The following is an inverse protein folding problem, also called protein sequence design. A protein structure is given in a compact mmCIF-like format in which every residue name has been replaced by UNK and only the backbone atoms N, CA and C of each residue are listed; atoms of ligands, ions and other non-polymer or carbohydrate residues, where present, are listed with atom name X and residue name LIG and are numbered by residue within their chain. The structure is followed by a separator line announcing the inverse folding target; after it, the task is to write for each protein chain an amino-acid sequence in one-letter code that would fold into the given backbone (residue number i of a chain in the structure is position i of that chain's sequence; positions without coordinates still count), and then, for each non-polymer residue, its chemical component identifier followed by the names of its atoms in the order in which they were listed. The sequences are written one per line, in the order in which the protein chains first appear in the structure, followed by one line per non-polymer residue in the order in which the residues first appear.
data_IF_826767023637
#
_entry.id   IF_826767023637
#
_cell.length_a   1.000
_cell.length_b   1.000
_cell.length_c   1.000
_cell.angle_alpha   90.00
_cell.angle_beta   90.00
_cell.angle_gamma   90.00
#
_symmetry.space_group_name_H-M   'P 1'
#
loop_
_entity.id
_entity.type
_entity.pdbx_description
1 polymer ?
#
# COMPACT_ATOMS: atom_id res chain seq x y z
N UNK A 1 43.45 -5.39 -16.76
CA UNK A 1 42.27 -5.69 -15.97
C UNK A 1 42.72 -6.01 -14.56
N UNK A 2 43.32 -6.96 -14.66
CA UNK A 2 44.29 -7.72 -13.56
C UNK A 2 44.87 -6.34 -12.70
N UNK A 3 45.61 -5.92 -13.39
CA UNK A 3 46.39 -4.88 -12.92
C UNK A 3 45.30 -3.62 -12.03
N UNK A 4 44.58 -3.46 -13.01
CA UNK A 4 43.47 -1.78 -12.52
C UNK A 4 42.54 -2.93 -11.19
N UNK A 5 42.34 -3.37 -10.87
CA UNK A 5 41.78 -4.11 -9.95
C UNK A 5 42.88 -4.21 -8.34
N UNK A 6 44.27 -4.50 -8.79
CA UNK A 6 45.14 -4.55 -7.98
C UNK A 6 44.97 -3.23 -7.40
N UNK A 7 45.08 -2.10 -8.31
CA UNK A 7 45.66 -0.54 -7.91
C UNK A 7 44.89 -0.09 -7.18
N UNK A 8 43.36 -0.30 -7.34
CA UNK A 8 42.23 -0.17 -7.08
C UNK A 8 41.82 -0.55 -5.39
N UNK A 9 42.24 -1.86 -5.30
CA UNK A 9 42.41 -2.24 -4.03
C UNK A 9 43.56 -1.88 -2.83
N UNK A 10 44.71 -1.30 -3.67
CA UNK A 10 45.58 -0.97 -2.93
C UNK A 10 45.21 0.65 -1.98
N UNK A 11 44.10 1.77 -2.90
CA UNK A 11 43.52 3.25 -2.93
C UNK A 11 43.09 2.23 -1.87
N UNK A 12 41.78 1.64 -1.49
CA UNK A 12 40.66 1.27 -0.54
C UNK A 12 41.22 1.58 0.86
N UNK A 13 42.51 2.02 1.20
CA UNK A 13 43.49 2.38 2.20
C UNK A 13 44.38 3.54 1.62
N UNK A 14 43.83 4.46 1.45
CA UNK A 14 44.53 5.91 1.18
C UNK A 14 43.79 6.46 2.57
N UNK A 15 44.37 7.98 2.63
CA UNK A 15 44.39 8.50 3.60
C UNK A 15 43.28 9.33 3.63
N UNK A 16 42.93 9.37 2.40
CA UNK A 16 41.90 10.55 1.74
C UNK A 16 40.55 9.64 1.46
N UNK A 17 39.57 10.30 1.98
CA UNK A 17 38.09 9.75 2.05
C UNK A 17 37.79 9.56 0.39
N UNK A 18 38.12 10.72 -0.61
CA UNK A 18 38.03 10.61 -1.70
C UNK A 18 38.34 9.33 -2.52
N UNK A 19 39.47 9.51 -2.68
CA UNK A 19 40.21 7.98 -2.92
C UNK A 19 39.84 6.89 -3.02
N UNK A 20 39.34 6.63 -1.66
CA UNK A 20 38.92 5.34 -0.95
C UNK A 20 37.65 5.43 -1.73
N UNK A 21 36.46 6.73 -1.84
CA UNK A 21 34.98 6.23 -1.79
C UNK A 21 35.46 6.06 -3.59
N UNK A 22 36.09 6.99 -4.30
CA UNK A 22 36.50 6.18 -6.07
C UNK A 22 36.83 5.05 -6.46
N UNK A 23 37.69 4.25 -5.65
CA UNK A 23 38.25 3.43 -5.49
C UNK A 23 37.03 1.91 -5.48
N UNK A 24 36.33 2.48 -4.27
CA UNK A 24 35.06 1.41 -3.85
C UNK A 24 34.44 1.06 -5.02
N UNK A 25 34.15 2.64 -5.83
CA UNK A 25 32.75 2.82 -6.87
C UNK A 25 33.54 2.06 -7.87
N UNK A 26 35.05 2.20 -8.37
CA UNK A 26 35.44 1.47 -9.30
C UNK A 26 35.81 -0.04 -9.15
N UNK A 27 35.59 -0.69 -8.39
CA UNK A 27 36.00 -1.94 -7.86
C UNK A 27 34.51 -2.46 -8.07
N UNK A 28 33.53 -1.85 -7.42
CA UNK A 28 32.00 -2.44 -8.40
C UNK A 28 31.69 -2.65 -9.59
N UNK A 29 32.14 -1.54 -10.48
CA UNK A 29 32.25 -1.44 -11.92
C UNK A 29 33.20 -2.74 -12.67
N UNK A 30 34.09 -3.35 -11.91
CA UNK A 30 34.74 -4.32 -12.37
C UNK A 30 34.31 -6.00 -11.83
N UNK A 31 33.15 -5.44 -10.85
CA UNK A 31 32.45 -6.57 -10.22
C UNK A 31 33.33 -8.09 -9.90
N UNK A 32 34.86 -7.68 -9.47
CA UNK A 32 35.97 -8.22 -9.38
C UNK A 32 35.19 -9.49 -7.46
N UNK A 33 35.27 -10.53 -7.65
CA UNK A 33 35.11 -10.81 -6.53
C UNK A 33 36.42 -10.67 -5.26
N UNK A 34 37.53 -10.65 -6.01
CA UNK A 34 39.10 -9.65 -5.02
C UNK A 34 38.39 -8.86 -4.08
N UNK A 35 37.45 -7.78 -4.35
CA UNK A 35 37.10 -6.93 -3.87
C UNK A 35 36.03 -6.62 -2.70
N UNK A 36 35.03 -7.94 -2.81
CA UNK A 36 34.34 -8.24 -2.20
C UNK A 36 34.65 -7.91 -0.49
N UNK A 37 36.07 -8.70 0.40
CA UNK A 37 36.20 -8.86 1.48
C UNK A 37 36.93 -7.34 1.65
N UNK A 38 37.48 -6.59 0.93
CA UNK A 38 38.06 -5.46 1.04
C UNK A 38 36.92 -4.49 1.25
N UNK A 39 35.68 -4.54 0.62
CA UNK A 39 34.57 -3.28 0.77
C UNK A 39 33.97 -4.14 1.75
N UNK A 40 33.79 -5.26 2.49
CA UNK A 40 33.31 -5.33 3.44
C UNK A 40 33.82 -4.52 4.76
N UNK A 41 35.22 -4.32 4.67
CA UNK A 41 35.84 -3.51 5.54
C UNK A 41 35.47 -2.09 5.75
N UNK A 42 35.16 -1.77 4.34
CA UNK A 42 34.84 -0.24 4.51
C UNK A 42 33.14 0.32 5.12
N UNK A 43 32.16 -0.70 5.00
CA UNK A 43 31.01 -0.85 5.82
C UNK A 43 31.77 0.11 7.36
N UNK A 44 32.52 -0.09 7.47
CA UNK A 44 33.06 0.32 8.96
C UNK A 44 33.64 2.13 8.80
N UNK A 45 34.21 2.48 7.54
CA UNK A 45 34.51 3.52 7.59
C UNK A 45 34.12 4.65 8.21
N UNK A 46 34.72 5.71 8.74
CA UNK A 46 34.52 7.15 9.21
C UNK A 46 33.88 7.80 8.80
N UNK A 47 34.29 8.31 6.95
CA UNK A 47 33.36 8.69 5.96
C UNK A 47 32.08 8.14 5.41
N UNK A 48 31.14 8.71 5.50
CA UNK A 48 29.98 8.20 5.33
C UNK A 48 29.73 7.82 3.69
N UNK A 49 30.16 8.87 2.86
CA UNK A 49 30.14 8.51 1.64
C UNK A 49 31.37 7.17 1.41
N UNK A 50 32.23 7.22 1.50
CA UNK A 50 33.04 5.47 1.23
C UNK A 50 32.43 4.77 1.65
N UNK A 51 31.99 4.58 3.17
CA UNK A 51 30.51 3.29 3.44
C UNK A 51 29.14 3.40 2.34
N UNK A 52 29.07 4.69 1.99
CA UNK A 52 27.91 4.30 0.62
C UNK A 52 28.17 3.86 -0.63
N UNK A 53 29.50 4.27 -1.03
CA UNK A 53 30.64 3.83 -1.86
C UNK A 53 30.61 2.36 -1.73
N UNK A 54 30.94 1.57 -0.83
CA UNK A 54 31.45 0.89 -0.42
C UNK A 54 29.57 -0.74 -0.44
N UNK A 55 29.01 0.28 -0.34
CA UNK A 55 27.41 -0.44 -0.54
C UNK A 55 27.32 -0.54 -1.70
N UNK A 56 26.93 0.59 -2.80
CA UNK A 56 26.85 0.42 -4.10
C UNK A 56 28.24 -0.79 -4.86
N UNK A 57 28.90 -1.19 -4.54
CA UNK A 57 30.08 -1.47 -4.97
C UNK A 57 29.45 -3.03 -4.72
N UNK A 58 29.35 -3.18 -3.69
CA UNK A 58 28.91 -5.02 -2.96
C UNK A 58 27.74 -4.99 -3.84
N UNK A 59 26.69 -4.34 -4.07
CA UNK A 59 25.66 -4.87 -4.59
C UNK A 59 25.72 -4.68 -6.21
N UNK A 60 26.68 -4.00 -6.74
CA UNK A 60 27.08 -4.90 -8.16
C UNK A 60 27.63 -5.68 -8.14
N UNK A 61 28.14 -6.14 -7.49
CA UNK A 61 29.31 -7.46 -7.65
C UNK A 61 28.11 -8.62 -7.28
N UNK A 62 27.17 -8.10 -6.40
CA UNK A 62 25.30 -9.31 -6.31
C UNK A 62 26.52 -10.76 -5.82
N UNK A 63 25.93 -11.22 -6.48
CA UNK A 63 26.18 -13.40 -6.10
C UNK A 63 27.34 -13.40 -4.92
N UNK A 64 28.63 -13.04 -5.79
CA UNK A 64 29.75 -12.80 -5.14
C UNK A 64 29.97 -12.57 -3.84
N UNK A 65 29.05 -11.41 -3.23
CA UNK A 65 29.24 -10.56 -1.71
C UNK A 65 28.12 -11.54 -0.68
N UNK A 66 27.48 -12.57 -1.07
CA UNK A 66 26.53 -12.77 -0.66
C UNK A 66 26.89 -13.57 0.98
N UNK A 67 28.09 -14.33 0.55
CA UNK A 67 28.50 -14.97 1.87
C UNK A 67 29.35 -14.08 3.04
N UNK A 68 30.03 -13.21 2.44
CA UNK A 68 30.68 -11.81 3.10
C UNK A 68 30.01 -11.13 3.92
N UNK A 69 28.70 -10.44 2.99
CA UNK A 69 28.07 -9.69 3.75
C UNK A 69 27.21 -10.24 4.56
N UNK A 70 27.04 -11.92 4.14
CA UNK A 70 25.64 -12.25 5.23
C UNK A 70 26.07 -12.73 6.37
N UNK A 71 27.67 -12.70 6.52
CA UNK A 71 28.33 -12.78 7.63
C UNK A 71 28.29 -11.80 8.64
N UNK A 72 28.24 -10.40 8.30
CA UNK A 72 28.01 -9.30 8.42
C UNK A 72 26.49 -8.93 9.54
N UNK A 73 25.80 -10.08 9.03
CA UNK A 73 24.79 -9.81 9.80
C UNK A 73 24.65 -10.18 11.60
N UNK A 74 25.52 -10.92 12.34
CA UNK A 74 26.08 -11.52 13.14
C UNK A 74 27.09 -10.50 13.86
N UNK A 75 27.59 -9.39 13.45
CA UNK A 75 28.35 -8.66 13.82
C UNK A 75 27.89 -8.03 15.19
N UNK A 76 28.87 -7.39 16.11
CA UNK A 76 28.33 -6.65 16.97
C UNK A 76 27.89 -5.41 17.03
N UNK A 77 28.49 -4.74 15.78
CA UNK A 77 28.18 -3.46 15.20
C UNK A 77 26.63 -3.45 13.97
N UNK A 78 26.23 -2.51 14.69
CA UNK A 78 24.01 -2.49 14.34
C UNK A 78 24.64 -1.72 12.69
N UNK A 79 24.88 -0.73 12.89
CA UNK A 79 25.22 -0.02 11.42
C UNK A 79 25.78 -0.97 10.32
N UNK A 80 26.84 -1.65 10.68
CA UNK A 80 26.81 -2.95 9.51
C UNK A 80 26.09 -4.18 9.34
N UNK A 81 24.89 -4.58 10.26
CA UNK A 81 24.25 -5.31 10.01
C UNK A 81 23.10 -4.66 9.24
N UNK A 82 22.77 -3.85 9.65
CA UNK A 82 21.43 -2.19 8.68
C UNK A 82 22.41 -2.62 7.66
N UNK A 83 23.71 -2.13 7.34
CA UNK A 83 24.53 -1.74 5.74
C UNK A 83 24.38 -3.46 4.80
N UNK A 84 24.41 -4.63 5.78
CA UNK A 84 24.64 -5.69 4.76
C UNK A 84 23.15 -6.41 4.68
N UNK A 85 21.86 -6.42 5.65
CA UNK A 85 20.70 -6.28 5.50
C UNK A 85 20.18 -5.72 4.01
N UNK A 86 20.17 -4.36 3.90
CA UNK A 86 20.00 -3.64 3.21
C UNK A 86 20.59 -4.19 1.75
N UNK A 87 21.86 -4.70 1.80
CA UNK A 87 23.03 -4.88 0.37
C UNK A 87 21.83 -6.22 0.12
N UNK A 88 21.95 -7.46 0.83
CA UNK A 88 21.19 -8.37 0.51
C UNK A 88 20.10 -8.38 0.36
N UNK A 89 19.74 -7.08 0.31
CA UNK A 89 17.61 -7.18 -0.21
C UNK A 89 17.61 -6.95 -1.77
N UNK A 90 18.96 -6.68 -2.24
CA UNK A 90 19.02 -6.12 -3.39
C UNK A 90 20.11 -6.99 -4.36
N UNK A 91 20.45 -8.17 -4.08
CA UNK A 91 21.04 -9.41 -4.55
C UNK A 91 19.66 -10.14 -4.66
N UNK A 92 19.73 -10.92 -5.94
CA UNK A 92 18.95 -12.15 -6.21
C UNK A 92 19.38 -13.20 -6.38
N UNK A 93 19.37 -13.60 -5.62
CA UNK A 93 20.20 -14.77 -5.13
C UNK A 93 19.70 -15.71 -4.36
N UNK A 94 19.87 -16.77 -3.91
CA UNK A 94 18.85 -18.12 -2.97
C UNK A 94 20.09 -18.00 -2.44
N UNK A 95 21.14 -17.71 -2.19
CA UNK A 95 21.93 -18.19 -1.10
C UNK A 95 21.86 -16.57 0.14
N UNK A 96 21.08 -15.80 -0.33
CA UNK A 96 20.79 -14.90 0.77
C UNK A 96 19.79 -15.09 1.54
N UNK A 97 18.89 -16.30 1.35
CA UNK A 97 18.07 -16.89 2.17
C UNK A 97 18.47 -17.62 3.65
N UNK A 98 19.01 -18.10 4.07
CA UNK A 98 19.69 -18.67 5.52
C UNK A 98 20.50 -17.26 6.09
N UNK A 99 21.14 -16.58 5.63
CA UNK A 99 21.79 -15.29 6.28
C UNK A 99 20.48 -14.12 6.71
N UNK A 100 19.55 -14.07 5.62
CA UNK A 100 18.56 -13.44 6.20
C UNK A 100 17.47 -13.64 6.97
N UNK A 101 17.11 -15.24 6.97
CA UNK A 101 16.12 -15.68 8.27
C UNK A 101 17.23 -15.57 9.62
N UNK A 102 18.00 -15.82 9.08
CA UNK A 102 18.95 -15.54 10.78
C UNK A 102 18.74 -14.49 11.21
N UNK A 103 19.02 -13.25 10.47
CA UNK A 103 18.84 -11.96 10.75
C UNK A 103 17.48 -11.38 11.28
N UNK A 104 16.38 -12.24 10.98
CA UNK A 104 14.80 -12.19 11.49
C UNK A 104 14.75 -12.16 12.57
N UNK A 105 16.17 -12.95 13.56
CA UNK A 105 16.11 -12.87 14.93
C UNK A 105 16.82 -12.18 15.51
N UNK A 106 17.32 -11.06 14.96
CA UNK A 106 18.60 -9.91 15.31
C UNK A 106 17.33 -9.13 16.36
N UNK A 107 18.41 -8.59 17.62
CA UNK A 107 17.41 -7.40 18.48
C UNK A 107 17.15 -6.17 17.83
N UNK A 108 18.15 -6.13 16.73
CA UNK A 108 17.60 -4.83 16.53
C UNK A 108 16.35 -4.76 15.38
N UNK A 109 15.68 -4.12 15.59
CA UNK A 109 14.49 -4.16 14.71
C UNK A 109 14.42 -3.29 13.45
N UNK A 110 16.05 -2.97 12.90
CA UNK A 110 15.72 -2.16 11.80
C UNK A 110 16.19 -3.35 10.95
N UNK A 111 17.21 -4.55 11.60
CA UNK A 111 17.70 -5.35 11.08
C UNK A 111 17.00 -6.86 10.49
N UNK A 112 15.87 -6.71 11.46
CA UNK A 112 14.98 -7.43 10.95
C UNK A 112 13.93 -6.77 10.14
N UNK A 113 13.83 -6.01 10.31
CA UNK A 113 12.81 -5.09 9.23
C UNK A 113 13.14 -5.32 7.72
N UNK A 114 14.81 -5.12 8.01
CA UNK A 114 15.14 -5.50 6.26
C UNK A 114 15.16 -6.47 6.11
N UNK A 115 16.04 -7.63 6.44
CA UNK A 115 15.50 -9.04 6.43
C UNK A 115 14.15 -9.33 6.06
N UNK A 116 13.09 -9.52 6.56
CA UNK A 116 11.52 -9.17 6.17
C UNK A 116 11.47 -8.54 4.79
N UNK A 117 11.86 -7.18 4.37
CA UNK A 117 12.00 -6.73 3.27
C UNK A 117 12.78 -7.30 1.97
N UNK A 118 14.16 -8.16 2.57
CA UNK A 118 14.86 -8.73 1.57
C UNK A 118 13.99 -10.36 1.26
N UNK A 119 13.72 -10.91 2.35
CA UNK A 119 12.97 -12.27 1.93
C UNK A 119 11.43 -12.19 1.25
N UNK A 120 10.92 -11.01 1.34
CA UNK A 120 9.98 -10.58 -0.07
C UNK A 120 10.53 -10.25 -1.04
N UNK A 121 11.36 -9.70 -1.02
CA UNK A 121 11.72 -9.55 -2.61
C UNK A 121 12.21 -10.92 -3.68
N UNK A 122 13.61 -11.52 -2.12
CA UNK A 122 13.65 -12.91 -2.77
C UNK A 122 12.23 -14.01 -3.38
N UNK A 123 11.00 -13.92 -2.69
CA UNK A 123 9.89 -14.46 -2.86
C UNK A 123 10.16 -16.30 -2.78
N UNK A 124 11.36 -16.93 -1.94
CA UNK A 124 11.18 -17.80 -1.83
C UNK A 124 10.34 -18.39 -0.31
N UNK A 125 9.58 -19.25 -0.89
CA UNK A 125 8.76 -20.24 -0.10
C UNK A 125 8.96 -20.63 1.50
N UNK A 126 10.42 -21.16 1.13
CA UNK A 126 11.01 -21.32 2.87
C UNK A 126 11.09 -20.42 3.47
N UNK A 127 11.00 -18.64 3.02
CA UNK A 127 10.75 -17.78 4.23
C UNK A 127 9.43 -17.03 4.68
N UNK A 128 8.50 -18.59 3.99
CA UNK A 128 7.02 -17.87 4.36
C UNK A 128 7.13 -18.35 6.37
N UNK A 129 7.66 -19.45 6.97
CA UNK A 129 7.20 -19.86 7.87
C UNK A 129 8.24 -19.14 9.48
N UNK A 130 9.63 -18.29 8.49
CA UNK A 130 10.42 -17.82 9.29
C UNK A 130 9.37 -16.53 9.60
N UNK A 131 9.11 -15.89 8.83
CA UNK A 131 8.07 -14.50 8.56
C UNK A 131 7.06 -14.31 9.58
N UNK A 132 6.53 -15.33 9.84
CA UNK A 132 4.48 -15.39 10.54
C UNK A 132 5.01 -15.20 11.95
N UNK A 133 6.06 -15.44 13.00
CA UNK A 133 6.23 -15.26 14.09
C UNK A 133 6.44 -13.38 13.80
N UNK A 134 7.37 -12.94 12.95
CA UNK A 134 7.72 -11.19 13.39
C UNK A 134 5.60 -10.42 13.07
N UNK A 135 4.73 -11.24 12.93
CA UNK A 135 3.14 -11.03 12.29
C UNK A 135 3.04 -9.69 14.15
N UNK A 136 4.12 -10.76 14.90
CA UNK A 136 3.56 -10.31 16.44
C UNK A 136 4.92 -9.21 16.86
N UNK A 137 5.91 -8.78 16.10
CA UNK A 137 6.90 -8.28 16.55
C UNK A 137 6.53 -6.98 17.17
N UNK A 138 7.45 -7.02 18.47
CA UNK A 138 7.05 -5.75 19.12
C UNK A 138 7.05 -4.38 18.46
N UNK A 139 7.85 -4.39 17.27
CA UNK A 139 7.77 -2.81 17.11
C UNK A 139 7.00 -2.88 15.34
N UNK A 140 6.04 -2.25 15.13
CA UNK A 140 5.16 -1.82 14.41
C UNK A 140 5.67 -2.22 13.18
N UNK A 141 6.76 -1.45 12.64
CA UNK A 141 7.58 -1.40 11.34
C UNK A 141 7.87 -2.44 10.70
N UNK A 142 8.37 -2.91 11.82
CA UNK A 142 8.98 -5.15 11.61
C UNK A 142 7.50 -5.96 10.92
N UNK A 143 6.21 -5.53 12.13
CA UNK A 143 5.07 -6.20 11.62
C UNK A 143 4.58 -5.99 9.94
N UNK A 144 4.32 -4.45 10.04
CA UNK A 144 4.10 -4.34 8.75
C UNK A 144 4.92 -4.85 7.17
N UNK A 145 6.57 -4.50 7.58
CA UNK A 145 7.08 -5.56 6.79
C UNK A 145 7.08 -6.87 6.51
N UNK A 146 6.78 -7.92 7.39
CA UNK A 146 6.28 -9.34 7.32
C UNK A 146 5.31 -9.22 6.95
N UNK A 147 4.26 -8.60 7.13
CA UNK A 147 2.78 -8.66 6.09
C UNK A 147 3.18 -8.74 4.81
N UNK A 148 3.73 -7.32 4.38
CA UNK A 148 3.96 -7.02 3.13
C UNK A 148 5.14 -7.85 2.38
N UNK A 149 6.00 -8.58 3.09
CA UNK A 149 6.61 -9.39 2.42
C UNK A 149 6.12 -10.71 2.00
N UNK A 150 5.18 -11.20 3.02
CA UNK A 150 4.51 -12.92 3.30
C UNK A 150 3.14 -12.32 1.88
N UNK A 151 2.85 -10.95 1.70
CA UNK A 151 2.15 -10.66 0.70
C UNK A 151 2.94 -11.03 -0.55
N UNK A 152 3.69 -10.32 -0.79
CA UNK A 152 5.15 -10.65 -1.75
C UNK A 152 5.36 -11.79 -2.17
N UNK A 153 5.45 -12.45 -1.26
CA UNK A 153 5.74 -14.20 -1.39
C UNK A 153 4.46 -14.34 -2.14
N UNK A 154 3.23 -14.43 -2.24
CA UNK A 154 2.40 -14.92 -2.67
C UNK A 154 1.73 -16.23 -2.54
N UNK A 155 1.31 -16.79 -3.55
CA UNK A 155 0.18 -18.28 -3.40
C UNK A 155 1.04 -18.93 -2.07
N UNK A 156 2.10 -19.19 -1.75
CA UNK A 156 3.10 -19.86 -1.42
C UNK A 156 2.80 -19.74 0.49
N UNK A 157 2.29 -18.57 0.47
CA UNK A 157 2.20 -18.19 1.93
C UNK A 157 0.62 -17.93 2.31
N UNK A 158 -0.17 -18.30 1.06
CA UNK A 158 -1.16 -18.21 1.81
C UNK A 158 -2.12 -19.45 2.86
N UNK A 159 -1.60 -20.41 2.57
CA UNK A 159 -1.42 -21.61 3.58
C UNK A 159 -1.05 -21.35 4.83
N UNK A 160 -0.67 -20.47 5.33
CA UNK A 160 0.31 -20.41 6.57
C UNK A 160 -0.47 -19.21 6.83
N UNK A 161 -1.07 -17.78 5.80
CA UNK A 161 -1.48 -16.80 6.51
C UNK A 161 -2.90 -17.24 6.75
N UNK A 162 -3.82 -18.31 5.99
CA UNK A 162 -5.60 -18.82 6.94
C UNK A 162 -4.70 -19.51 7.99
N UNK A 163 -3.95 -20.22 8.44
CA UNK A 163 -4.24 -20.91 9.65
C UNK A 163 -3.58 -19.46 10.74
N UNK A 164 -2.58 -18.55 10.10
CA UNK A 164 -2.88 -16.91 11.27
C UNK A 164 -4.00 -16.61 11.46
N UNK A 165 -4.98 -16.69 10.81
CA UNK A 165 -6.45 -16.16 10.83
C UNK A 165 -7.11 -16.28 12.27
N UNK A 166 -6.40 -17.53 12.78
CA UNK A 166 -7.26 -18.43 14.05
C UNK A 166 -6.29 -18.03 14.96
N UNK A 167 -5.76 -17.62 14.79
CA UNK A 167 -3.80 -17.08 16.12
C UNK A 167 -4.93 -16.78 17.70
N UNK A 168 -4.47 -17.27 18.50
CA UNK A 168 -5.09 -16.61 19.62
C UNK A 168 -4.66 -14.54 19.97
N UNK A 169 -3.82 -14.51 19.16
CA UNK A 169 -3.67 -13.15 19.44
C UNK A 169 -4.43 -12.28 18.03
N UNK A 170 -4.88 -10.76 18.47
CA UNK A 170 -5.60 -10.58 17.62
C UNK A 170 -4.18 -9.72 16.90
N UNK A 171 -3.13 -9.40 16.90
CA UNK A 171 -1.84 -8.40 16.43
C UNK A 171 -1.85 -9.55 15.06
N UNK A 172 -1.35 -11.06 15.34
CA UNK A 172 -1.42 -11.96 14.36
C UNK A 172 -2.14 -11.82 13.31
N UNK A 173 -3.71 -12.08 13.75
CA UNK A 173 -4.72 -11.94 13.00
C UNK A 173 -5.08 -10.66 11.91
N UNK A 174 -5.19 -9.55 12.69
CA UNK A 174 -4.59 -8.73 11.92
C UNK A 174 -3.48 -8.19 10.91
N UNK A 175 -2.64 -8.41 10.96
CA UNK A 175 -1.66 -8.89 10.25
C UNK A 175 -1.65 -10.17 8.92
N UNK A 176 -1.81 -10.97 9.64
CA UNK A 176 -2.75 -12.02 8.37
C UNK A 176 -3.55 -11.57 7.58
N UNK A 177 -4.39 -10.99 7.81
CA UNK A 177 -5.91 -10.26 6.81
C UNK A 177 -5.41 -9.54 6.21
N UNK A 178 -4.36 -8.62 6.54
CA UNK A 178 -3.39 -7.88 5.78
C UNK A 178 -2.91 -8.48 4.75
N UNK A 179 -1.88 -9.05 5.46
CA UNK A 179 -1.36 -9.82 4.29
C UNK A 179 -2.12 -10.55 3.35
N UNK A 180 -3.16 -11.16 3.42
CA UNK A 180 -4.02 -12.08 2.40
C UNK A 180 -4.72 -10.88 1.78
N UNK A 181 -5.48 -9.57 2.20
CA UNK A 181 -5.73 -8.88 1.31
C UNK A 181 -4.21 -8.33 0.24
N UNK A 182 -3.22 -7.76 0.42
CA UNK A 182 -1.78 -7.39 -0.54
C UNK A 182 -2.11 -8.14 -1.32
N UNK A 183 -1.88 -9.46 -0.84
CA UNK A 183 -1.54 -10.72 -1.86
C UNK A 183 -2.70 -10.98 -2.81
N UNK A 184 -4.07 -10.65 -2.97
CA UNK A 184 -4.97 -10.34 -3.59
C UNK A 184 -5.78 -11.58 -3.80
N UNK A 185 -5.65 -12.82 -2.79
CA UNK A 185 -6.03 -14.04 -3.13
C UNK A 185 -7.28 -14.28 -3.01
N UNK A 186 -7.80 -14.54 -4.05
CA UNK A 186 -9.58 -15.28 -3.57
C UNK A 186 -9.71 -16.48 -3.17
N UNK A 187 -8.32 -16.98 -3.18
CA UNK A 187 -8.70 -18.37 -1.19
C UNK A 187 -9.06 -17.63 -0.32
N UNK A 188 -8.62 -16.50 0.17
CA UNK A 188 -9.30 -15.86 1.16
C UNK A 188 -10.40 -15.21 1.22
N UNK A 189 -10.76 -14.96 0.14
CA UNK A 189 -12.61 -14.80 0.47
C UNK A 189 -13.42 -14.69 1.26
N UNK A 190 -13.33 -16.34 1.42
CA UNK A 190 -14.41 -17.15 2.30
C UNK A 190 -13.83 -16.63 4.32
N UNK A 191 -12.55 -17.14 3.92
CA UNK A 191 -12.04 -17.26 5.30
C UNK A 191 -12.42 -15.77 6.04
N UNK A 192 -11.94 -14.95 5.01
CA UNK A 192 -12.09 -12.93 5.64
C UNK A 192 -13.34 -12.96 5.97
N UNK A 193 -14.67 -13.18 5.07
CA UNK A 193 -15.84 -13.45 5.30
C UNK A 193 -16.02 -13.92 6.95
N UNK A 194 -15.57 -14.98 7.12
CA UNK A 194 -15.59 -15.44 8.16
C UNK A 194 -14.98 -14.82 9.29
N UNK A 195 -13.75 -14.20 9.63
CA UNK A 195 -13.55 -12.95 10.50
C UNK A 195 -14.22 -11.65 10.39
N UNK A 196 -14.52 -11.10 9.27
CA UNK A 196 -15.51 -9.89 9.40
C UNK A 196 -16.66 -10.28 10.35
N UNK A 197 -17.38 -11.09 10.22
CA UNK A 197 -18.44 -11.71 11.01
C UNK A 197 -18.89 -12.07 12.78
N UNK A 198 -17.27 -12.74 12.84
CA UNK A 198 -17.41 -13.73 13.58
C UNK A 198 -16.15 -13.55 14.98
N UNK A 199 -14.67 -12.38 14.49
CA UNK A 199 -13.78 -12.07 14.93
C UNK A 199 -14.41 -11.36 16.42
N UNK A 200 -13.47 -11.52 17.67
CA UNK A 200 -14.02 -10.16 18.54
C UNK A 200 -13.31 -9.50 18.92
N UNK A 201 -12.39 -9.15 17.96
CA UNK A 201 -11.74 -7.84 18.18
C UNK A 201 -12.11 -6.74 16.64
N UNK A 202 -12.42 -5.42 16.63
CA UNK A 202 -13.10 -4.72 15.91
C UNK A 202 -11.92 -4.48 14.90
N UNK A 203 -10.73 -4.24 15.13
CA UNK A 203 -10.16 -3.76 14.41
C UNK A 203 -9.57 -5.09 13.41
N UNK A 204 -9.91 -6.12 13.77
CA UNK A 204 -9.90 -7.36 12.97
C UNK A 204 -11.08 -7.10 11.88
N UNK A 205 -11.90 -6.99 12.52
CA UNK A 205 -13.10 -7.14 11.48
C UNK A 205 -12.95 -6.25 10.06
N UNK A 206 -12.63 -4.88 10.86
CA UNK A 206 -12.49 -3.39 9.97
C UNK A 206 -11.63 -3.97 8.95
N UNK A 207 -10.23 -4.48 9.23
CA UNK A 207 -9.47 -4.82 8.10
C UNK A 207 -9.61 -5.81 7.23
N UNK A 208 -10.45 -6.74 7.87
CA UNK A 208 -11.28 -7.82 6.96
C UNK A 208 -12.13 -7.33 6.16
N UNK A 209 -13.04 -6.13 6.10
CA UNK A 209 -13.43 -4.99 5.23
C UNK A 209 -12.69 -4.69 4.11
N UNK A 210 -11.66 -4.11 4.39
CA UNK A 210 -10.67 -3.25 3.74
C UNK A 210 -9.78 -4.39 2.88
N UNK A 211 -9.41 -5.42 3.34
CA UNK A 211 -8.76 -6.65 2.49
C UNK A 211 -10.01 -7.06 1.84
N UNK A 212 -11.03 -7.35 2.20
CA UNK A 212 -12.19 -7.82 0.59
C UNK A 212 -11.92 -7.20 -0.59
N UNK A 213 -12.11 -5.53 0.04
CA UNK A 213 -12.16 -4.35 -1.09
C UNK A 213 -11.04 -4.30 -1.89
N UNK A 214 -9.83 -4.81 -1.27
CA UNK A 214 -8.48 -4.80 -1.92
C UNK A 214 -8.56 -6.25 -2.63
N UNK A 215 -8.84 -7.34 -2.30
CA UNK A 215 -9.02 -8.89 -3.36
C UNK A 215 -10.16 -8.12 -4.04
N UNK A 216 -10.73 -7.18 -4.31
CA UNK A 216 -12.05 -7.07 -5.37
C UNK A 216 -12.83 -8.29 -5.89
N UNK A 217 -13.10 -9.25 -4.94
CA UNK A 217 -13.84 -10.16 -5.75
C UNK A 217 -15.03 -9.93 -5.91
N UNK A 218 -16.43 -10.14 -6.61
CA UNK A 218 -17.68 -10.14 -6.41
C UNK A 218 -18.64 -10.77 -5.68
N UNK A 219 -17.84 -11.93 -4.69
CA UNK A 219 -18.41 -12.69 -4.00
C UNK A 219 -18.98 -12.17 -2.67
N UNK A 220 -18.07 -11.01 -2.42
CA UNK A 220 -17.92 -9.98 -1.25
C UNK A 220 -19.21 -9.29 -0.65
N UNK A 221 -19.80 -9.02 -1.87
CA UNK A 221 -21.16 -7.54 -2.31
C UNK A 221 -21.93 -7.77 -1.44
N UNK A 222 -23.03 -9.17 -1.58
CA UNK A 222 -23.51 -9.02 -0.21
C UNK A 222 -23.29 -9.59 0.86
N UNK A 223 -22.44 -9.74 1.02
CA UNK A 223 -22.17 -10.22 2.32
C UNK A 223 -20.98 -8.23 2.96
N UNK A 224 -20.83 -7.56 2.40
CA UNK A 224 -20.66 -6.12 2.76
C UNK A 224 -21.45 -5.43 2.74
N UNK A 225 -22.72 -5.68 1.86
CA UNK A 225 -23.73 -4.89 1.95
C UNK A 225 -24.21 -5.02 3.50
N UNK A 226 -24.84 -6.18 3.55
CA UNK A 226 -24.87 -6.81 5.45
C UNK A 226 -24.16 -5.71 6.33
N UNK A 227 -22.89 -5.81 6.28
CA UNK A 227 -21.77 -5.29 6.99
C UNK A 227 -21.70 -3.71 7.45
N UNK A 228 -22.37 -3.33 6.19
CA UNK A 228 -22.93 -1.78 5.96
C UNK A 228 -24.34 -1.33 7.23
N UNK A 229 -24.50 -2.58 7.90
CA UNK A 229 -25.83 -2.24 8.82
C UNK A 229 -25.06 -2.06 10.35
N UNK A 230 -23.82 -2.40 10.30
CA UNK A 230 -22.54 -2.48 11.78
C UNK A 230 -22.24 -1.00 11.69
N UNK A 231 -22.53 -0.30 13.16
CA UNK A 231 -22.17 0.74 13.30
C UNK A 231 -20.32 0.77 13.12
N UNK A 232 -19.44 1.06 13.07
CA UNK A 232 -17.78 1.40 12.52
C UNK A 232 -17.80 0.46 11.35
N UNK A 233 -18.35 0.03 11.10
CA UNK A 233 -18.28 -0.88 9.56
C UNK A 233 -18.99 0.12 8.17
N UNK A 234 -19.96 0.82 8.18
CA UNK A 234 -20.46 1.11 6.97
C UNK A 234 -19.48 2.14 6.31
N UNK A 235 -18.95 2.88 6.70
CA UNK A 235 -18.27 3.28 5.59
C UNK A 235 -17.09 2.97 5.24
N UNK A 236 -16.33 1.60 5.60
CA UNK A 236 -15.50 1.06 4.87
C UNK A 236 -16.25 -0.13 3.97
N UNK A 237 -17.44 -0.60 4.87
CA UNK A 237 -17.86 -1.12 3.73
C UNK A 237 -18.29 -0.96 1.96
N UNK A 238 -18.61 0.16 2.45
CA UNK A 238 -18.96 1.26 1.17
C UNK A 238 -17.84 1.74 0.28
N UNK A 239 -16.50 1.72 0.88
CA UNK A 239 -15.63 2.18 0.32
C UNK A 239 -14.86 0.79 -0.41
N UNK A 240 -14.81 -0.42 0.14
CA UNK A 240 -14.79 -1.75 -0.25
C UNK A 240 -15.65 -2.28 -1.71
N UNK A 241 -16.79 -1.88 -1.21
CA UNK A 241 -18.12 -2.08 -2.48
C UNK A 241 -17.03 -1.12 -3.57
N UNK A 242 -17.27 0.21 -3.33
CA UNK A 242 -16.34 1.33 -4.47
C UNK A 242 -15.21 0.55 -5.09
N UNK A 243 -14.15 -0.10 -4.24
CA UNK A 243 -13.18 -1.05 -5.08
C UNK A 243 -13.43 -2.04 -5.97
N UNK A 244 -14.39 -3.02 -5.33
CA UNK A 244 -14.64 -4.18 -5.99
C UNK A 244 -15.58 -3.76 -7.39
N UNK A 245 -16.40 -2.56 -7.32
CA UNK A 245 -16.61 -1.96 -8.48
C UNK A 245 -18.28 -2.61 -9.02
N UNK A 246 -18.71 -3.64 -8.35
CA UNK A 246 -19.86 -4.51 -8.68
C UNK A 246 -21.13 -3.56 -8.62
N UNK A 247 -21.85 -3.77 -9.71
CA UNK A 247 -22.92 -2.91 -10.16
C UNK A 247 -24.05 -2.91 -9.20
N UNK A 248 -24.34 -4.32 -9.07
CA UNK A 248 -25.19 -4.93 -7.46
C UNK A 248 -25.14 -3.54 -6.34
N UNK A 249 -23.93 -2.95 -6.12
CA UNK A 249 -23.91 -2.07 -4.82
C UNK A 249 -24.52 -0.85 -5.54
N UNK A 250 -24.66 -0.34 -6.68
CA UNK A 250 -25.37 0.84 -7.01
C UNK A 250 -26.75 1.74 -6.48
N UNK A 251 -27.49 0.73 -6.31
CA UNK A 251 -28.79 0.67 -5.69
C UNK A 251 -28.77 1.17 -4.11
N UNK A 252 -27.95 0.81 -3.68
CA UNK A 252 -27.67 0.99 -1.70
C UNK A 252 -27.15 2.13 -1.48
N UNK A 253 -25.75 2.08 -2.87
CA UNK A 253 -24.73 3.53 -2.94
C UNK A 253 -25.43 4.65 -2.90
N UNK A 254 -26.86 4.50 -3.90
CA UNK A 254 -27.24 5.76 -4.52
C UNK A 254 -28.50 6.42 -2.42
N UNK A 255 -29.24 5.21 -2.11
CA UNK A 255 -29.70 5.50 -1.40
C UNK A 255 -28.91 6.08 0.06
N UNK A 256 -27.68 5.83 -0.03
CA UNK A 256 -26.71 6.36 1.04
C UNK A 256 -26.12 7.81 0.95
N UNK A 257 -25.77 7.96 -0.56
CA UNK A 257 -25.66 9.22 -0.71
C UNK A 257 -26.38 10.71 -0.84
N UNK A 258 -28.02 9.60 -1.12
CA UNK A 258 -28.96 10.70 -1.10
C UNK A 258 -29.61 11.18 0.23
N UNK A 259 -29.17 10.28 1.41
CA UNK A 259 -29.62 10.32 2.07
C UNK A 259 -31.23 9.67 2.83
N UNK A 260 -31.18 8.95 1.88
CA UNK A 260 -32.88 8.33 1.80
C UNK A 260 -33.12 7.63 3.46
N UNK A 261 -32.21 6.83 3.72
CA UNK A 261 -31.92 6.08 4.68
C UNK A 261 -31.05 6.07 5.86
N UNK A 262 -30.84 6.79 6.44
CA UNK A 262 -29.78 7.19 7.57
C UNK A 262 -29.95 6.29 8.58
N UNK A 263 -28.95 5.29 9.23
CA UNK A 263 -29.16 4.55 10.76
C UNK A 263 -29.16 5.82 11.48
N UNK A 264 -29.95 6.09 12.36
CA UNK A 264 -29.86 6.67 13.73
C UNK A 264 -29.34 6.62 14.50
N UNK A 265 -27.48 6.47 13.93
CA UNK A 265 -26.77 6.30 14.35
C UNK A 265 -25.53 7.68 14.86
N UNK A 266 -25.74 8.57 15.79
CA UNK A 266 -24.57 9.40 15.89
C UNK A 266 -23.42 8.74 16.73
N UNK A 267 -22.54 8.84 15.97
CA UNK A 267 -21.10 8.60 17.00
C UNK A 267 -20.22 9.60 16.34
N UNK A 268 -19.55 10.68 17.70
CA UNK A 268 -19.26 11.46 17.55
C UNK A 268 -17.48 10.84 17.35
N UNK A 269 -16.83 11.12 16.37
CA UNK A 269 -15.43 10.83 16.34
C UNK A 269 -14.88 11.54 17.63
N UNK A 270 -14.09 10.89 18.78
CA UNK A 270 -13.61 11.67 19.73
C UNK A 270 -11.99 12.07 18.98
N UNK A 271 -11.75 13.75 19.37
CA UNK A 271 -10.50 14.50 18.68
C UNK A 271 -10.50 14.97 17.85
N UNK A 272 -11.14 15.39 16.90
CA UNK A 272 -11.26 16.42 15.88
C UNK A 272 -12.13 17.88 16.09
N UNK A 273 -11.64 18.98 16.18
CA UNK A 273 -12.23 20.25 16.90
C UNK A 273 -13.76 20.25 15.91
N UNK A 274 -13.87 19.66 14.71
CA UNK A 274 -15.18 19.86 14.06
C UNK A 274 -16.00 18.10 14.46
N UNK A 275 -17.43 18.24 14.61
CA UNK A 275 -17.85 16.65 15.02
C UNK A 275 -18.15 16.72 13.45
N UNK A 276 -17.12 15.68 12.63
CA UNK A 276 -17.16 14.66 11.52
C UNK A 276 -18.12 13.67 11.68
N UNK A 277 -19.44 13.97 11.40
CA UNK A 277 -20.14 13.15 11.79
C UNK A 277 -20.49 11.59 10.67
N UNK A 278 -20.29 10.39 11.10
CA UNK A 278 -20.24 9.34 10.29
C UNK A 278 -21.01 9.22 9.28
N UNK A 279 -21.86 9.46 8.73
CA UNK A 279 -22.74 9.73 7.98
C UNK A 279 -22.67 10.59 6.99
N UNK A 280 -22.06 12.08 7.12
CA UNK A 280 -21.30 12.83 5.81
C UNK A 280 -20.44 11.81 5.59
N UNK A 281 -19.64 10.96 6.53
CA UNK A 281 -17.68 10.33 5.89
C UNK A 281 -18.39 9.47 5.07
N UNK A 282 -19.83 8.33 5.42
CA UNK A 282 -19.89 7.96 4.72
C UNK A 282 -20.68 8.13 3.51
N UNK A 283 -21.41 9.33 3.38
CA UNK A 283 -22.12 9.90 1.96
C UNK A 283 -21.25 9.92 1.18
N UNK A 284 -20.02 10.86 1.50
CA UNK A 284 -18.83 11.10 0.70
C UNK A 284 -18.34 10.15 -0.06
N UNK A 285 -18.06 8.87 0.72
CA UNK A 285 -17.23 7.69 0.42
C UNK A 285 -18.07 6.92 -0.75
N UNK A 286 -19.44 7.22 -0.06
CA UNK A 286 -20.60 6.60 -1.76
C UNK A 286 -20.68 7.27 -2.49
N UNK A 287 -20.68 8.41 -2.43
CA UNK A 287 -20.25 9.33 -3.66
C UNK A 287 -18.51 8.75 -4.61
N UNK A 288 -17.81 8.94 -4.00
CA UNK A 288 -16.53 7.92 -4.32
C UNK A 288 -16.75 7.26 -4.86
N UNK A 289 -17.40 5.95 -4.53
CA UNK A 289 -18.05 4.81 -4.75
C UNK A 289 -18.60 4.38 -6.11
N UNK A 290 -19.35 5.31 -6.18
CA UNK A 290 -20.33 5.39 -7.18
C UNK A 290 -19.61 5.74 -8.54
N UNK A 291 -19.12 7.14 -8.20
CA UNK A 291 -18.08 7.33 -9.59
C UNK A 291 -16.96 6.28 -10.01
N UNK A 292 -16.23 5.39 -8.70
CA UNK A 292 -15.53 4.33 -9.11
C UNK A 292 -16.19 3.17 -10.29
N UNK A 293 -17.34 2.74 -9.57
CA UNK A 293 -18.19 1.66 -10.35
C UNK A 293 -18.34 2.54 -11.82
N UNK A 294 -18.73 3.62 -12.15
CA UNK A 294 -19.38 4.40 -13.34
C UNK A 294 -20.26 3.92 -14.15
N UNK A 295 -21.57 3.69 -12.99
CA UNK A 295 -23.13 2.96 -13.80
C UNK A 295 -23.84 4.54 -13.67
N UNK A 296 -23.98 4.27 -15.02
CA UNK A 296 -24.78 5.98 -15.47
C UNK A 296 -25.93 6.32 -14.27
N UNK A 297 -26.56 5.01 -13.97
CA UNK A 297 -27.68 5.38 -12.90
C UNK A 297 -27.38 6.13 -11.25
N UNK A 298 -26.10 6.30 -11.31
CA UNK A 298 -25.73 7.44 -10.28
C UNK A 298 -25.18 8.41 -10.78
N UNK A 299 -25.80 8.97 -12.24
CA UNK A 299 -25.17 10.44 -12.57
C UNK A 299 -26.27 11.48 -11.88
N UNK A 300 -27.49 11.38 -12.00
CA UNK A 300 -28.57 11.99 -11.19
C UNK A 300 -28.30 12.18 -9.77
N UNK A 301 -28.10 11.19 -8.92
CA UNK A 301 -28.15 11.34 -7.31
C UNK A 301 -27.07 11.92 -7.22
N UNK A 302 -25.96 12.03 -8.22
CA UNK A 302 -24.73 12.28 -7.75
C UNK A 302 -24.97 14.04 -8.25
N UNK A 303 -25.31 14.36 -9.10
CA UNK A 303 -26.09 15.95 -9.42
C UNK A 303 -26.96 16.21 -8.21
N UNK A 304 -27.55 15.88 -7.86
CA UNK A 304 -28.33 16.00 -6.49
C UNK A 304 -27.80 16.60 -5.87
N UNK A 305 -26.99 15.70 -5.36
CA UNK A 305 -25.81 15.82 -4.08
C UNK A 305 -24.66 17.08 -4.00
N UNK A 306 -24.77 17.78 -5.38
CA UNK A 306 -24.15 18.92 -5.73
C UNK A 306 -24.31 19.91 -4.85
N UNK A 307 -25.77 19.69 -4.11
CA UNK A 307 -26.58 20.34 -2.94
C UNK A 307 -26.27 20.77 -1.87
N UNK A 308 -25.58 19.79 -1.22
CA UNK A 308 -24.84 19.22 0.11
C UNK A 308 -23.45 19.78 -0.21
N UNK A 309 -23.26 20.81 0.90
CA UNK A 309 -22.05 21.78 1.24
C UNK A 309 -21.07 20.14 1.29
N UNK A 310 -21.51 19.59 1.96
CA UNK A 310 -20.50 18.50 2.69
C UNK A 310 -20.31 17.32 1.78
N UNK A 311 -20.93 17.01 0.84
CA UNK A 311 -20.46 15.67 -0.34
C UNK A 311 -20.05 16.32 -1.68
N UNK A 312 -19.96 17.89 -1.45
CA UNK A 312 -20.42 18.67 -3.00
C UNK A 312 -18.95 18.14 -3.86
N UNK A 313 -17.62 18.41 -2.93
CA UNK A 313 -16.74 18.10 -3.79
C UNK A 313 -16.21 16.21 -4.27
N UNK A 314 -16.94 15.94 -3.46
CA UNK A 314 -16.72 14.23 -3.95
C UNK A 314 -17.81 13.81 -4.87
N UNK A 315 -18.67 14.36 -5.02
CA UNK A 315 -20.30 14.49 -6.23
C UNK A 315 -19.41 14.75 -7.49
N UNK A 316 -18.66 16.03 -7.34
CA UNK A 316 -18.21 16.62 -8.67
C UNK A 316 -17.15 15.89 -8.88
N UNK A 317 -15.92 15.61 -8.25
CA UNK A 317 -14.83 14.65 -8.54
C UNK A 317 -15.44 13.40 -9.29
N UNK A 318 -16.59 12.72 -8.75
CA UNK A 318 -17.54 11.71 -9.30
C UNK A 318 -17.88 11.62 -10.76
N UNK A 319 -18.77 12.81 -10.24
CA UNK A 319 -19.27 13.22 -12.09
C UNK A 319 -18.50 13.41 -13.06
N UNK A 320 -17.00 13.88 -13.06
CA UNK A 320 -15.71 14.28 -13.76
C UNK A 320 -15.55 12.79 -14.12
N UNK A 321 -15.59 11.63 -13.71
CA UNK A 321 -15.55 10.66 -14.30
C UNK A 321 -16.08 9.95 -15.17
N UNK A 322 -17.85 10.32 -15.16
CA UNK A 322 -18.23 9.66 -16.32
C UNK A 322 -18.22 10.71 -18.21
N UNK A 323 -17.33 11.55 -17.68
CA UNK A 323 -16.56 12.23 -18.74
C UNK A 323 -18.38 12.81 -19.93
N UNK A 324 -18.15 13.43 -20.86
CA UNK A 324 -19.09 13.60 -21.71
C UNK A 324 -20.92 13.49 -21.14
N UNK A 325 -20.86 12.84 -20.90
CA UNK A 325 -22.08 12.21 -20.66
C UNK A 325 -23.07 12.97 -18.96
N UNK A 326 -22.07 13.47 -18.56
CA UNK A 326 -22.70 14.82 -17.23
C UNK A 326 -23.30 15.72 -18.05
N UNK A 327 -22.63 16.20 -19.30
CA UNK A 327 -22.91 17.59 -19.77
C UNK A 327 -24.18 18.16 -19.69
N UNK A 328 -25.50 16.57 -20.03
CA UNK A 328 -26.35 17.35 -20.42
C UNK A 328 -27.28 17.75 -18.79
N UNK A 329 -26.65 17.24 -17.87
CA UNK A 329 -27.31 17.26 -16.40
C UNK A 329 -26.86 18.33 -15.62
N UNK A 330 -25.71 18.47 -16.13
CA UNK A 330 -24.75 20.05 -15.72
C UNK A 330 -25.33 21.31 -16.30
N UNK A 331 -25.24 21.51 -17.63
CA UNK A 331 -25.51 22.58 -18.66
C UNK A 331 -26.99 23.23 -17.77
N UNK A 332 -27.52 23.00 -17.91
CA UNK A 332 -28.85 23.66 -16.46
C UNK A 332 -28.58 24.38 -15.93
N UNK A 333 -28.00 24.09 -14.98
CA UNK A 333 -27.06 24.10 -13.54
C UNK A 333 -26.73 25.89 -13.16
N UNK A 334 -25.61 25.96 -14.35
CA UNK A 334 -25.03 27.28 -14.94
C UNK A 334 -25.81 28.25 -14.87
N UNK A 335 -27.49 28.40 -15.53
CA UNK A 335 -28.71 29.49 -15.43
C UNK A 335 -29.81 29.41 -14.15
N UNK A 336 -29.21 28.57 -12.83
CA UNK A 336 -29.92 28.82 -11.99
C UNK A 336 -28.92 29.58 -11.02
N UNK A 337 -29.98 30.71 -9.93
CA UNK A 337 -29.31 31.34 -9.17
C UNK A 337 -28.97 30.10 -7.55
N UNK A 338 -27.40 30.13 -7.47
CA UNK A 338 -26.56 28.69 -6.86
C UNK A 338 -25.57 29.85 -6.72
N UNK A 339 -25.16 29.05 -5.37
CA UNK A 339 -24.07 29.92 -4.44
C UNK A 339 -22.67 29.77 -5.60
N UNK A 340 -21.69 30.87 -5.78
CA UNK A 340 -20.39 30.88 -6.27
C UNK A 340 -20.03 29.32 -6.16
N UNK A 341 -19.51 28.91 -4.71
CA UNK A 341 -18.72 27.65 -4.54
C UNK A 341 -19.88 26.25 -5.56
N UNK A 342 -21.06 26.45 -5.40
CA UNK A 342 -21.97 25.77 -6.45
C UNK A 342 -21.52 25.39 -7.94
N UNK A 343 -21.48 26.79 -8.35
CA UNK A 343 -21.04 26.94 -9.54
C UNK A 343 -19.47 26.90 -10.26
N UNK A 344 -18.55 26.95 -9.29
CA UNK A 344 -17.43 26.59 -9.38
C UNK A 344 -17.35 25.29 -9.77
N UNK A 345 -17.99 23.85 -8.88
CA UNK A 345 -18.16 22.57 -8.76
C UNK A 345 -18.29 22.19 -10.11
N UNK A 346 -19.71 22.99 -10.40
CA UNK A 346 -20.18 22.57 -11.96
C UNK A 346 -19.45 23.20 -12.87
N UNK A 347 -18.87 24.14 -13.10
CA UNK A 347 -17.58 24.27 -14.13
C UNK A 347 -16.87 23.73 -14.53
N UNK A 348 -15.97 23.40 -13.17
CA UNK A 348 -14.75 22.64 -13.04
C UNK A 348 -15.18 20.95 -13.83
N UNK A 349 -16.42 20.52 -13.27
CA UNK A 349 -16.91 18.94 -13.79
C UNK A 349 -17.02 19.25 -14.98
N UNK A 350 -17.51 20.28 -15.37
CA UNK A 350 -17.82 20.65 -17.03
C UNK A 350 -16.87 20.78 -17.88
N UNK A 351 -15.68 21.29 -17.23
CA UNK A 351 -14.56 21.65 -17.91
C UNK A 351 -13.66 20.08 -17.99
N UNK A 352 -13.61 19.18 -17.42
CA UNK A 352 -13.06 17.99 -17.07
C UNK A 352 -13.88 16.94 -17.60
N UNK A 353 -14.82 17.07 -17.39
CA UNK A 353 -16.16 16.68 -18.85
C UNK A 353 -15.81 16.47 -20.39
N UNK A 354 -14.84 17.76 -20.75
CA UNK A 354 -14.47 18.24 -21.88
C UNK A 354 -15.51 19.66 -22.35
N UNK A 355 -16.32 19.70 -22.00
CA UNK A 355 -17.50 20.60 -22.17
C UNK A 355 -16.26 22.56 -21.93
N UNK A 356 -16.42 23.29 -23.19
CA UNK A 356 -15.39 24.34 -23.03
C UNK A 356 -16.71 25.33 -23.76
N UNK A 357 -16.93 26.58 -22.85
CA UNK A 357 -17.70 27.71 -22.44
C UNK A 357 -17.41 28.47 -24.34
N UNK A 358 -18.18 28.46 -24.98
CA UNK A 358 -17.41 29.50 -26.34
C UNK A 358 -17.34 28.65 -27.51
N UNK A 359 -17.62 27.36 -27.56
CA UNK A 359 -17.67 26.48 -28.99
C UNK A 359 -19.33 26.49 -29.35
N UNK A 360 -19.89 27.50 -29.79
CA UNK A 360 -21.08 26.77 -30.79
C UNK A 360 -20.96 25.53 -31.48
N UNK A 361 -21.81 25.08 -30.91
CA UNK A 361 -22.27 23.56 -32.00
C UNK A 361 -22.54 24.26 -33.54
N UNK A 362 -21.59 23.57 -34.50
CA UNK A 362 -21.83 23.75 -35.93
C UNK A 362 -23.22 23.29 -36.24
N UNK A 363 -24.39 23.79 -35.83
CA UNK A 363 -25.21 23.48 -35.95
C UNK A 363 -26.32 25.02 -36.88
N UNK A 364 -25.29 25.33 -37.94
CA UNK A 364 -25.92 25.76 -39.07
C UNK A 364 -26.55 25.13 -39.68
N UNK A 365 -28.22 25.58 -40.05
CA UNK A 365 -28.90 24.89 -41.37
C UNK A 365 -30.21 25.80 -41.71
N UNK A 366 -29.80 26.74 -42.41
CA UNK A 366 -31.03 27.30 -43.38
C UNK A 366 -32.56 26.64 -42.74
#
# INVERSE_FOLDING_TARGET
MADAVTEQLAALKDQDWAIRGEAAGLLGTFKDPRAVVPLVALLRDQDRSVREAAIEALRSIGASAVEAVGACLTEPDLSVQESASAILATIADERVLAPLITALRSDDWIVRMHAANALGRVQNADAVEPLIPLLHDKVKAVRDEAATALAAIGDAAISSLLKALQHGDWLVRLHAVESLGKAHSKRAVEPLLSVLFNDHDSAVREDAVRALGEIGDPQAVEHLLTAMKEPGLRTLAVEALGRIGDRRAVPVLINVVTGTNPPKVTRTVAGCGDQWNEEVLTQGAAARALGAIGDERAISPLVASLDRTHTRAEAAASLAKFGSKVIPFLLPLLNEPRDENFLFHVRETLASAGWRAGRRSPTGTK
#
